data_IF_695386966377
#
_entry.id   IF_695386966377
#
_cell.length_a   1.000
_cell.length_b   1.000
_cell.length_c   1.000
_cell.angle_alpha   90.00
_cell.angle_beta   90.00
_cell.angle_gamma   90.00
#
_symmetry.space_group_name_H-M   'P 1'
#
loop_
_entity.id
_entity.type
_entity.pdbx_description
1 polymer ?
#
# COMPACT_ATOMS: atom_id res chain seq x y z
N UNK A 1 -27.96 -6.70 8.50
CA UNK A 1 -26.92 -6.48 7.98
C UNK A 1 -26.80 -4.98 7.51
N UNK A 2 -25.76 -3.93 7.79
CA UNK A 2 -26.40 -2.75 6.84
C UNK A 2 -25.57 -2.75 5.59
N UNK A 3 -26.10 -1.85 4.73
CA UNK A 3 -25.21 -1.93 2.93
C UNK A 3 -24.18 -1.61 3.38
N UNK A 4 -22.78 -1.77 2.76
CA UNK A 4 -21.88 -1.74 2.13
C UNK A 4 -21.34 -1.26 0.66
N UNK A 5 -21.44 0.00 0.52
CA UNK A 5 -20.84 0.32 -0.78
C UNK A 5 -19.78 0.38 -1.18
N UNK A 6 -18.92 -0.46 -2.33
CA UNK A 6 -17.75 -0.41 -2.97
C UNK A 6 -17.86 0.17 -4.17
N UNK A 7 -16.78 0.90 -3.64
CA UNK A 7 -16.36 1.81 -5.46
C UNK A 7 -14.69 0.97 -6.01
N UNK A 8 -15.23 0.58 -7.30
CA UNK A 8 -13.75 0.33 -7.78
C UNK A 8 -12.95 1.14 -8.35
N UNK A 9 -11.65 1.08 -9.04
CA UNK A 9 -11.21 2.21 -9.95
C UNK A 9 -9.91 1.20 -10.63
N UNK A 10 -9.83 1.62 -11.45
CA UNK A 10 -8.19 1.21 -12.13
C UNK A 10 -7.10 1.55 -11.51
N UNK A 11 -6.18 1.07 -11.21
CA UNK A 11 -4.74 0.68 -10.56
C UNK A 11 -3.57 0.71 -12.11
N UNK A 12 -2.53 1.43 -11.95
CA UNK A 12 -1.52 0.64 -12.91
C UNK A 12 -1.03 -0.91 -12.73
N UNK A 13 -1.33 -1.31 -13.55
CA UNK A 13 -0.65 -2.71 -13.11
C UNK A 13 -1.05 -3.65 -14.77
N UNK A 14 0.00 -4.64 -14.80
CA UNK A 14 0.12 -5.74 -15.48
C UNK A 14 -0.51 -6.83 -15.70
N UNK A 15 -1.76 -6.20 -15.68
CA UNK A 15 -3.15 -7.07 -15.56
C UNK A 15 -3.78 -6.91 -16.67
N UNK A 16 -5.28 -7.82 -16.43
CA UNK A 16 -5.98 -7.91 -17.59
C UNK A 16 -7.20 -6.72 -17.39
N UNK A 17 -7.00 -6.23 -15.82
CA UNK A 17 -8.31 -5.56 -15.27
C UNK A 17 -8.04 -5.08 -13.99
N UNK A 18 -6.71 -4.65 -13.67
CA UNK A 18 -6.27 -4.49 -12.36
C UNK A 18 -7.23 -3.30 -11.14
N UNK A 19 -7.49 -3.30 -10.29
CA UNK A 19 -8.52 -2.50 -9.36
C UNK A 19 -8.06 -2.36 -7.99
N UNK A 20 -8.52 -1.00 -7.40
CA UNK A 20 -8.07 -0.94 -6.29
C UNK A 20 -9.79 -0.37 -5.94
N UNK A 21 -9.63 -0.55 -4.69
CA UNK A 21 -11.01 -0.39 -3.58
C UNK A 21 -11.22 0.46 -2.36
N UNK A 22 -12.35 1.11 -2.49
CA UNK A 22 -12.53 1.93 -1.46
C UNK A 22 -14.16 1.60 -0.94
N UNK A 23 -14.31 1.18 0.58
CA UNK A 23 -15.24 0.22 1.00
C UNK A 23 -15.80 1.34 1.92
N UNK A 24 -17.26 1.82 1.77
CA UNK A 24 -17.78 2.59 2.58
C UNK A 24 -19.04 1.62 3.77
N UNK A 25 -18.69 1.72 4.75
CA UNK A 25 -19.12 1.99 5.75
C UNK A 25 -19.82 2.60 6.78
N UNK A 26 -20.58 2.36 7.52
CA UNK A 26 -21.06 3.18 8.91
C UNK A 26 -19.85 3.88 9.59
N UNK A 27 -18.70 3.19 10.19
CA UNK A 27 -18.38 3.43 10.48
C UNK A 27 -17.08 4.31 10.12
N UNK A 28 -16.38 4.06 9.02
CA UNK A 28 -15.35 4.85 8.33
C UNK A 28 -15.29 4.36 6.79
N UNK A 29 -14.22 4.70 6.19
CA UNK A 29 -14.17 3.93 4.52
C UNK A 29 -12.62 3.28 4.73
N UNK A 30 -12.37 2.14 4.38
CA UNK A 30 -11.25 1.43 4.17
C UNK A 30 -10.55 1.22 2.20
N UNK A 31 -9.65 1.50 2.36
CA UNK A 31 -8.65 1.64 1.33
C UNK A 31 -8.35 0.12 0.95
N UNK A 32 -8.41 -0.04 -0.50
CA UNK A 32 -7.34 -1.41 -0.81
C UNK A 32 -6.74 -0.84 -2.12
N UNK A 33 -5.35 -0.89 -2.12
CA UNK A 33 -3.97 -0.89 -3.16
C UNK A 33 -3.04 -1.61 -2.99
N UNK A 34 -3.21 -2.71 -3.53
CA UNK A 34 -2.23 -3.85 -4.24
C UNK A 34 -2.68 -3.60 -5.96
N UNK A 35 -0.98 -4.40 -6.35
CA UNK A 35 -0.72 -4.65 -7.33
C UNK A 35 -0.63 -2.95 -8.31
N UNK A 36 0.18 -1.97 -8.14
CA UNK A 36 0.27 -1.08 -8.67
C UNK A 36 1.67 -1.06 -8.98
N UNK A 37 2.42 0.15 -9.42
CA UNK A 37 3.84 -0.23 -9.97
C UNK A 37 3.62 1.69 -9.74
N UNK A 38 2.49 2.36 -9.78
CA UNK A 38 2.65 3.54 -9.63
C UNK A 38 1.14 4.69 -9.05
N UNK A 39 0.84 5.40 -8.08
CA UNK A 39 -0.41 5.98 -7.35
C UNK A 39 -0.16 6.64 -8.72
N UNK A 40 -1.25 6.64 -9.54
CA UNK A 40 -2.04 8.10 -10.38
C UNK A 40 -2.67 8.91 -9.39
N UNK A 41 -2.69 10.73 -10.14
CA UNK A 41 -3.17 11.29 -9.44
C UNK A 41 -4.71 10.93 -8.71
N UNK A 42 -5.11 10.22 -9.85
CA UNK A 42 -7.01 9.58 -9.49
C UNK A 42 -6.52 8.56 -8.64
N UNK A 43 -5.95 7.73 -8.75
CA UNK A 43 -5.70 6.90 -7.67
C UNK A 43 -5.29 7.43 -5.85
N UNK A 44 -4.52 7.99 -5.93
CA UNK A 44 -4.28 8.85 -4.80
C UNK A 44 -6.06 9.62 -4.48
N UNK A 45 -6.71 10.18 -5.14
CA UNK A 45 -7.69 11.15 -4.61
C UNK A 45 -8.93 9.77 -4.62
N UNK A 46 -8.90 9.01 -5.13
CA UNK A 46 -9.84 7.46 -4.97
C UNK A 46 -9.97 7.06 -3.82
N UNK A 47 -8.72 6.91 -2.95
CA UNK A 47 -8.62 6.64 -1.94
C UNK A 47 -8.02 7.07 -0.59
N UNK A 48 -7.77 8.73 -1.04
CA UNK A 48 -7.91 9.68 0.10
C UNK A 48 -8.97 9.93 1.68
N UNK A 49 -10.19 9.68 1.00
CA UNK A 49 -11.74 9.26 1.83
C UNK A 49 -11.18 8.28 3.04
N UNK A 50 -10.32 7.28 2.44
CA UNK A 50 -10.20 6.29 3.86
C UNK A 50 -9.37 6.56 5.32
N UNK A 51 -10.18 6.20 6.11
CA UNK A 51 -9.85 5.91 7.41
C UNK A 51 -8.60 5.07 7.54
N UNK A 52 -8.95 3.75 7.35
CA UNK A 52 -8.29 2.87 7.22
C UNK A 52 -7.31 2.38 5.57
N UNK A 53 -6.14 2.34 5.34
CA UNK A 53 -5.51 1.78 3.78
C UNK A 53 -4.59 0.83 3.97
N UNK A 54 -5.44 0.10 3.33
CA UNK A 54 -4.08 -1.38 3.19
C UNK A 54 -3.40 -0.62 1.06
N UNK A 55 -2.20 -0.17 1.86
CA UNK A 55 -1.26 -0.05 0.73
C UNK A 55 -0.25 -1.06 0.78
N UNK A 56 0.16 -1.16 -1.35
CA UNK A 56 1.14 -1.98 -1.28
C UNK A 56 3.04 -1.57 -1.05
N UNK A 57 3.51 -2.22 -0.61
CA UNK A 57 4.71 -1.93 0.08
C UNK A 57 5.57 -3.23 -0.42
N UNK A 58 5.67 -3.33 -2.12
CA UNK A 58 5.81 -4.86 -2.54
C UNK A 58 7.37 -4.86 -1.66
N UNK A 59 8.25 -4.44 -2.37
CA UNK A 59 9.61 -4.63 -2.26
C UNK A 59 10.94 -3.73 -1.50
N UNK A 60 11.67 -4.16 -1.09
CA UNK A 60 12.86 -2.90 -0.78
C UNK A 60 14.10 -3.17 -1.80
N UNK A 61 14.10 -2.20 -2.53
CA UNK A 61 14.73 -1.99 -3.80
C UNK A 61 16.58 -2.73 -3.50
N UNK A 62 16.95 -2.49 -2.33
CA UNK A 62 18.39 -3.24 -2.23
C UNK A 62 18.32 -4.80 -2.32
N UNK A 63 17.23 -5.61 -1.66
CA UNK A 63 16.94 -6.73 -1.57
C UNK A 63 16.10 -7.55 -3.25
N UNK A 64 15.91 -6.63 -3.63
CA UNK A 64 15.46 -7.31 -4.84
C UNK A 64 16.54 -7.04 -5.88
N UNK A 65 17.55 -5.86 -5.60
CA UNK A 65 18.65 -5.80 -6.52
C UNK A 65 19.30 -7.09 -6.06
N UNK A 66 19.90 -7.40 -4.95
CA UNK A 66 20.30 -8.44 -4.55
C UNK A 66 20.26 -9.47 -4.29
N UNK A 67 18.51 -10.24 -4.86
CA UNK A 67 18.06 -10.85 -5.25
C UNK A 67 18.93 -11.60 -6.35
N UNK A 68 19.55 -13.57 -6.26
CA UNK A 68 20.41 -14.09 -7.43
C UNK A 68 19.06 -14.85 -7.66
N UNK A 69 17.59 -15.07 -7.32
CA UNK A 69 17.13 -15.93 -8.01
C UNK A 69 15.78 -15.41 -8.97
N UNK A 70 15.88 -14.21 -9.21
CA UNK A 70 15.00 -13.48 -10.45
C UNK A 70 16.26 -13.03 -11.49
N UNK A 71 15.90 -13.26 -12.35
CA UNK A 71 16.50 -12.96 -14.16
C UNK A 71 16.46 -11.71 -13.78
N UNK A 72 17.12 -10.72 -14.46
CA UNK A 72 17.33 -9.51 -14.79
C UNK A 72 15.78 -8.69 -15.28
N UNK A 73 15.55 -9.67 -15.84
CA UNK A 73 13.79 -9.16 -16.87
C UNK A 73 13.20 -9.08 -15.98
N UNK A 74 12.60 -9.85 -14.82
CA UNK A 74 11.89 -9.98 -13.81
C UNK A 74 11.56 -9.00 -12.65
N UNK A 75 13.08 -8.31 -12.62
CA UNK A 75 13.30 -7.98 -11.59
C UNK A 75 13.28 -5.82 -12.07
N UNK A 76 13.32 -5.86 -13.57
CA UNK A 76 12.74 -4.84 -14.57
C UNK A 76 11.38 -4.22 -14.59
N UNK A 77 10.91 -5.70 -14.41
CA UNK A 77 9.13 -5.61 -14.52
C UNK A 77 8.43 -5.30 -13.15
N UNK A 78 9.19 -6.25 -12.10
CA UNK A 78 8.81 -5.66 -10.54
C UNK A 78 8.78 -3.94 -10.70
N UNK A 79 10.22 -3.38 -11.20
CA UNK A 79 10.32 -1.79 -10.69
C UNK A 79 9.59 -0.90 -11.98
N UNK A 80 8.59 -1.97 -12.59
CA UNK A 80 8.56 -1.25 -13.63
C UNK A 80 6.93 -0.26 -13.67
N UNK A 81 6.43 0.77 -14.19
CA UNK A 81 5.29 1.52 -14.07
C UNK A 81 3.74 0.31 -13.74
N UNK A 82 4.05 -0.40 -14.35
CA UNK A 82 2.86 -1.48 -14.06
C UNK A 82 3.36 -2.85 -13.55
N UNK A 83 4.55 -2.40 -12.66
CA UNK A 83 4.70 -3.90 -11.46
C UNK A 83 4.30 -3.32 -10.20
N UNK A 84 5.17 -3.60 -9.09
CA UNK A 84 5.26 -2.92 -7.84
C UNK A 84 5.63 -1.95 -7.47
N UNK A 85 4.88 -1.68 -6.05
CA UNK A 85 5.45 -0.46 -5.43
C UNK A 85 6.47 -0.61 -4.16
N UNK A 86 7.86 -0.06 -4.39
CA UNK A 86 8.77 -0.77 -3.83
C UNK A 86 8.64 0.04 -2.50
N UNK A 87 9.36 -0.10 -0.94
CA UNK A 87 8.66 0.89 0.14
C UNK A 87 8.73 1.91 0.18
N UNK A 88 9.99 2.77 -0.42
CA UNK A 88 10.12 3.72 -0.67
C UNK A 88 8.74 4.92 -1.72
N UNK A 89 8.65 4.19 -2.51
CA UNK A 89 7.40 4.12 -3.46
C UNK A 89 6.13 4.44 -2.93
N UNK A 90 5.90 3.20 -1.93
CA UNK A 90 4.85 2.94 -0.93
C UNK A 90 4.83 4.06 -0.05
N UNK A 91 5.95 4.61 0.55
CA UNK A 91 6.10 6.14 1.33
C UNK A 91 5.53 7.45 0.94
N UNK A 92 6.09 7.37 -0.57
CA UNK A 92 5.89 8.36 -1.10
C UNK A 92 4.09 8.65 -1.85
N UNK A 93 3.64 7.56 -1.56
CA UNK A 93 1.88 7.37 -1.84
C UNK A 93 1.42 7.71 -0.77
N UNK A 94 2.06 7.58 0.61
CA UNK A 94 1.12 7.11 1.58
C UNK A 94 1.27 8.72 2.19
N UNK A 95 2.37 9.80 1.80
CA UNK A 95 2.58 11.43 2.14
C UNK A 95 1.70 12.11 1.08
N UNK A 96 0.65 11.46 -0.01
CA UNK A 96 0.43 12.38 -0.84
C UNK A 96 -1.34 12.20 -0.12
N UNK A 97 -1.65 10.85 0.55
CA UNK A 97 -3.06 10.58 0.51
C UNK A 97 -3.05 10.70 2.24
N UNK A 98 -2.23 11.29 2.68
CA UNK A 98 -2.38 11.62 4.27
C UNK A 98 -3.29 12.92 4.07
N UNK A 99 -4.46 12.23 5.42
CA UNK A 99 -5.13 12.99 5.65
C UNK A 99 -5.63 13.22 6.96
N UNK A 100 -6.53 14.02 7.56
CA UNK A 100 -6.62 14.54 9.78
C UNK A 100 -7.63 12.84 9.50
N UNK A 101 -8.12 12.52 8.55
CA UNK A 101 -9.16 11.17 8.29
C UNK A 101 -8.75 10.02 8.52
N UNK A 102 -7.43 9.85 7.96
CA UNK A 102 -6.58 8.33 8.19
C UNK A 102 -5.76 8.02 9.18
N UNK A 103 -6.82 6.87 9.91
CA UNK A 103 -5.86 7.02 10.92
C UNK A 103 -5.07 5.18 11.45
N UNK A 104 -5.18 4.80 10.15
CA UNK A 104 -4.31 3.55 10.08
C UNK A 104 -3.81 2.99 8.60
N UNK A 105 -2.95 2.74 8.75
CA UNK A 105 -2.29 2.42 7.69
C UNK A 105 -1.34 1.03 7.27
N UNK A 106 -1.75 -0.13 6.56
CA UNK A 106 -1.12 -1.42 6.55
C UNK A 106 -0.03 -1.53 5.48
N UNK A 107 1.05 -1.43 5.46
CA UNK A 107 1.99 -1.73 4.42
C UNK A 107 1.50 -3.47 3.77
N UNK A 108 1.48 -3.43 2.89
CA UNK A 108 0.87 -4.72 2.71
C UNK A 108 1.43 -5.61 1.41
N UNK A 109 0.81 -6.44 1.02
CA UNK A 109 1.64 -7.20 -0.62
C UNK A 109 3.05 -7.55 -0.57
N UNK A 110 3.80 -7.85 0.72
CA UNK A 110 4.91 -7.85 0.72
C UNK A 110 5.42 -9.27 0.07
N UNK A 111 6.96 -8.75 -0.86
CA UNK A 111 7.55 -9.81 -1.10
C UNK A 111 8.10 -10.87 -0.31
N UNK A 112 7.95 -12.28 -0.06
CA UNK A 112 8.46 -13.11 0.69
C UNK A 112 10.43 -13.37 0.70
N UNK A 113 10.71 -12.89 -0.34
CA UNK A 113 12.01 -13.05 -0.74
C UNK A 113 12.88 -11.60 -0.86
N UNK A 114 11.63 -10.73 -1.31
CA UNK A 114 12.45 -9.41 -1.54
C UNK A 114 12.31 -8.17 -0.42
N UNK A 115 11.40 -8.37 0.53
CA UNK A 115 11.14 -7.63 1.49
C UNK A 115 10.60 -8.11 2.96
N UNK A 116 10.68 -7.45 4.16
CA UNK A 116 10.71 -7.85 5.33
C UNK A 116 9.07 -6.67 5.95
N UNK A 117 8.39 -7.25 6.60
CA UNK A 117 7.59 -6.38 7.74
C UNK A 117 8.01 -5.14 8.30
N UNK A 118 8.85 -5.31 8.61
CA UNK A 118 9.51 -4.36 9.39
C UNK A 118 10.33 -3.18 8.80
N UNK A 119 10.81 -3.52 7.80
CA UNK A 119 11.54 -2.64 6.80
C UNK A 119 10.56 -1.93 6.45
N UNK A 120 9.23 -2.56 5.67
CA UNK A 120 8.06 -1.90 5.03
C UNK A 120 7.52 -0.70 5.84
N UNK A 121 7.49 -1.28 6.91
CA UNK A 121 6.57 -0.31 8.43
C UNK A 121 7.54 1.17 8.82
N UNK A 122 9.14 0.53 8.84
CA UNK A 122 10.01 1.86 9.37
C UNK A 122 10.11 2.61 8.32
N UNK A 123 10.42 2.50 6.40
CA UNK A 123 10.09 3.36 5.74
C UNK A 123 9.05 4.20 5.68
N UNK A 124 7.99 3.55 5.59
CA UNK A 124 6.34 4.43 5.58
C UNK A 124 6.13 5.42 7.10
N UNK A 125 6.79 4.45 7.96
CA UNK A 125 6.35 5.18 9.39
C UNK A 125 6.98 6.69 9.76
N UNK A 126 9.10 6.53 8.75
CA UNK A 126 9.81 7.50 9.14
C UNK A 126 9.38 8.26 8.00
N UNK A 127 8.43 8.34 7.01
CA UNK A 127 8.16 8.95 6.20
C UNK A 127 6.87 10.35 6.57
N UNK A 128 6.05 9.60 6.99
CA UNK A 128 4.65 9.94 7.99
C UNK A 128 5.54 11.02 8.94
N UNK A 129 6.37 10.70 9.93
CA UNK A 129 6.71 11.40 10.91
C UNK A 129 7.35 12.56 10.38
N UNK A 130 8.18 12.82 9.64
CA UNK A 130 9.10 13.39 8.64
C UNK A 130 7.73 14.66 8.24
N UNK A 131 6.59 14.06 7.79
CA UNK A 131 5.34 15.40 7.62
C UNK A 131 4.96 15.89 8.79
N UNK A 132 4.98 15.41 10.03
CA UNK A 132 4.17 15.61 10.84
C UNK A 132 3.11 14.78 11.42
N UNK A 133 2.69 13.92 10.48
CA UNK A 133 1.62 13.18 10.70
C UNK A 133 1.26 11.55 11.21
N UNK A 134 1.98 12.27 12.84
CA UNK A 134 1.94 11.44 13.87
C UNK A 134 0.31 10.68 14.21
N UNK A 135 -0.43 11.09 14.02
CA UNK A 135 -2.09 10.54 14.32
C UNK A 135 -2.31 9.21 13.61
N UNK A 136 -1.15 8.64 12.62
CA UNK A 136 -1.58 7.67 11.61
C UNK A 136 -0.66 6.33 12.52
N UNK A 137 -1.34 5.71 13.16
CA UNK A 137 -0.88 3.97 13.04
C UNK A 137 -0.09 3.24 11.92
N UNK A 138 1.28 2.91 11.63
CA UNK A 138 1.41 2.23 10.68
C UNK A 138 1.67 0.66 11.10
N UNK A 139 1.10 -0.70 10.12
CA UNK A 139 1.19 -2.03 11.01
C UNK A 139 1.43 -2.28 9.90
N UNK A 140 2.52 -3.17 9.60
CA UNK A 140 2.73 -3.89 8.55
C UNK A 140 1.72 -5.56 8.55
N UNK A 141 1.25 -5.99 7.08
CA UNK A 141 0.63 -6.79 7.35
C UNK A 141 2.29 -8.25 7.13
N UNK A 142 1.22 -9.25 7.72
CA UNK A 142 2.12 -10.63 7.15
C UNK A 142 1.13 -11.67 6.78
N UNK A 143 1.58 -12.64 5.92
CA UNK A 143 0.55 -13.68 5.54
C UNK A 143 0.55 -14.56 6.61
N UNK A 144 1.17 -14.93 7.43
CA UNK A 144 1.06 -15.69 8.44
C UNK A 144 0.23 -15.48 10.05
N UNK A 145 0.58 -14.23 10.24
CA UNK A 145 -0.29 -13.48 11.40
C UNK A 145 -1.19 -12.77 11.06
N UNK A 146 -2.81 -12.71 11.61
CA UNK A 146 -3.51 -11.75 11.43
C UNK A 146 -3.38 -10.57 12.16
N UNK A 147 -3.49 -9.16 11.59
CA UNK A 147 -3.66 -8.20 11.99
C UNK A 147 -4.27 -8.10 13.42
N UNK A 148 -3.85 -6.87 14.34
CA UNK A 148 -5.24 -7.10 15.48
C UNK A 148 -6.45 -6.16 15.00
N UNK A 149 -7.78 -6.97 15.08
CA UNK A 149 -8.64 -6.04 14.78
C UNK A 149 -8.85 -4.46 14.89
N UNK A 150 -9.71 -4.38 13.28
CA UNK A 150 -9.58 -3.02 13.31
C UNK A 150 -11.13 -2.18 13.53
N UNK A 151 -11.32 -1.38 14.65
CA UNK A 151 -12.25 -0.34 14.85
C UNK A 151 -11.72 0.64 14.44
N UNK A 152 -13.11 1.30 13.80
CA UNK A 152 -13.14 2.50 13.00
C UNK A 152 -14.17 3.62 14.26
#
# INVERSE_FOLDING_TARGET
MGDVLVDTFDVPHDALDPVGFLIHTAAGNIGFLTDLGHATKLVVERVRPAHALLLEANHDLKLLQDDTKRPWSVKQRIVSRHGHLSNEAAASVAEQIVSADLQHLYPGHLSSDCNRPELARRVVSESLLRLGATHVRVEATSPDVPCATLSL
#
